data_IF_985154146136
#
_entry.id   IF_985154146136
#
_cell.length_a   1.000
_cell.length_b   1.000
_cell.length_c   1.000
_cell.angle_alpha   90.00
_cell.angle_beta   90.00
_cell.angle_gamma   90.00
#
_symmetry.space_group_name_H-M   'P 1'
#
loop_
_entity.id
_entity.type
_entity.pdbx_description
1 polymer ?
#
# COMPACT_ATOMS: atom_id res chain seq x y z
N UNK A 1 -18.12 8.99 -20.70
CA UNK A 1 -17.05 7.81 -20.92
C UNK A 1 -17.47 7.00 -19.76
N UNK A 2 -17.81 5.37 -20.18
CA UNK A 2 -18.14 4.35 -18.88
C UNK A 2 -16.86 3.92 -18.43
N UNK A 3 -16.34 2.96 -17.23
CA UNK A 3 -15.25 2.51 -17.17
C UNK A 3 -14.85 2.13 -17.07
N UNK A 4 -15.27 0.80 -18.24
CA UNK A 4 -14.81 0.15 -19.35
C UNK A 4 -13.95 1.18 -20.43
N UNK A 5 -14.17 2.13 -20.75
CA UNK A 5 -13.63 2.95 -21.40
C UNK A 5 -12.52 3.70 -21.03
N UNK A 6 -13.14 4.04 -19.41
CA UNK A 6 -11.77 4.81 -19.28
C UNK A 6 -10.34 3.77 -18.97
N UNK A 7 -11.52 2.43 -18.32
CA UNK A 7 -9.10 1.73 -18.42
C UNK A 7 -9.38 1.28 -19.35
N UNK A 8 -9.70 1.13 -20.00
CA UNK A 8 -8.83 0.29 -21.79
C UNK A 8 -8.11 1.70 -22.04
N UNK A 9 -8.35 3.06 -22.13
CA UNK A 9 -7.78 5.02 -22.74
C UNK A 9 -6.82 4.59 -21.81
N UNK A 10 -6.43 4.36 -20.42
CA UNK A 10 -5.85 4.13 -19.22
C UNK A 10 -4.49 3.25 -19.75
N UNK A 11 -4.87 1.82 -20.37
CA UNK A 11 -4.28 1.09 -20.77
C UNK A 11 -3.16 1.32 -22.21
N UNK A 12 -3.71 2.00 -22.98
CA UNK A 12 -3.16 2.21 -24.23
C UNK A 12 -2.26 3.35 -24.04
N UNK A 13 -3.10 4.65 -23.41
CA UNK A 13 -1.58 5.51 -22.81
C UNK A 13 -0.68 5.08 -21.90
N UNK A 14 -0.57 4.14 -20.90
CA UNK A 14 0.37 3.30 -20.21
C UNK A 14 1.33 2.41 -21.06
N UNK A 15 0.14 1.99 -21.94
CA UNK A 15 1.37 1.33 -23.35
C UNK A 15 2.37 2.40 -24.18
N UNK A 16 1.54 3.62 -24.63
CA UNK A 16 2.25 4.47 -25.20
C UNK A 16 3.63 5.24 -24.80
N UNK A 17 3.32 4.88 -23.33
CA UNK A 17 4.57 5.80 -22.55
C UNK A 17 5.46 4.92 -22.11
N UNK A 18 5.29 3.15 -22.00
CA UNK A 18 6.13 2.32 -21.71
C UNK A 18 6.17 1.62 -20.31
N UNK A 19 5.12 2.24 -19.68
CA UNK A 19 4.97 1.94 -18.24
C UNK A 19 4.38 0.51 -18.30
N UNK A 20 5.11 -0.29 -17.65
CA UNK A 20 5.10 -1.25 -17.04
C UNK A 20 3.63 -2.06 -16.81
N UNK A 21 3.22 -3.22 -16.97
CA UNK A 21 1.70 -3.52 -16.78
C UNK A 21 1.92 -3.48 -15.63
N UNK A 22 0.70 -3.58 -14.37
CA UNK A 22 0.40 -3.38 -13.51
C UNK A 22 0.90 -4.72 -12.87
N UNK A 23 1.47 -4.95 -12.19
CA UNK A 23 1.32 -5.86 -11.46
C UNK A 23 0.65 -6.72 -10.78
N UNK A 24 -0.14 -7.87 -10.58
CA UNK A 24 -1.44 -8.85 -10.60
C UNK A 24 -1.29 -9.12 -9.29
N UNK A 25 -0.58 -8.47 -8.32
CA UNK A 25 -0.49 -8.47 -6.88
C UNK A 25 -1.64 -8.43 -6.01
N UNK A 26 -1.68 -8.69 -4.69
CA UNK A 26 -2.86 -8.90 -4.39
C UNK A 26 -2.97 -6.93 -3.58
N UNK A 27 -1.84 -6.92 -3.33
CA UNK A 27 -2.05 -5.16 -3.03
C UNK A 27 -2.33 -4.03 -4.09
N UNK A 28 -2.06 -4.93 -5.54
CA UNK A 28 -2.49 -3.99 -7.20
C UNK A 28 -4.15 -4.19 -6.98
N UNK A 29 -3.95 -5.35 -6.92
CA UNK A 29 -6.11 -5.93 -6.50
C UNK A 29 -6.62 -5.18 -5.85
N UNK A 30 -5.96 -4.99 -4.35
CA UNK A 30 -7.35 -3.82 -3.66
C UNK A 30 -6.61 -2.69 -3.29
N UNK A 31 -6.08 -1.88 -3.85
CA UNK A 31 -5.95 -0.57 -4.32
C UNK A 31 -6.90 -0.43 -5.44
N UNK A 32 -6.90 -1.36 -6.87
CA UNK A 32 -7.95 -0.68 -8.08
C UNK A 32 -9.24 -0.60 -7.45
N UNK A 33 -9.48 -1.83 -6.35
CA UNK A 33 -10.88 -1.62 -5.23
C UNK A 33 -10.74 -0.08 -5.04
N UNK A 34 -9.88 0.13 -3.95
CA UNK A 34 -9.85 1.72 -3.74
C UNK A 34 -10.36 2.66 -4.16
N UNK A 35 -9.74 2.70 -5.65
CA UNK A 35 -9.62 3.62 -6.64
C UNK A 35 -10.79 3.64 -6.68
N UNK A 36 -12.34 2.48 -7.10
CA UNK A 36 -12.76 2.75 -7.28
C UNK A 36 -14.04 3.01 -6.41
N UNK A 37 -13.89 2.94 -5.42
CA UNK A 37 -14.76 2.95 -3.96
C UNK A 37 -14.28 4.60 -3.66
N UNK A 38 -13.38 5.06 -3.99
CA UNK A 38 -13.02 6.47 -3.86
C UNK A 38 -13.46 7.76 -4.89
N UNK A 39 -13.44 7.09 -5.98
CA UNK A 39 -13.49 7.48 -7.75
C UNK A 39 -12.36 8.65 -7.72
N UNK A 40 -11.24 8.41 -7.29
CA UNK A 40 -9.97 9.20 -7.61
C UNK A 40 -8.38 7.95 -7.44
N UNK A 41 -7.60 8.08 -8.48
CA UNK A 41 -6.48 7.17 -8.71
C UNK A 41 -5.77 7.89 -7.45
N UNK A 42 -5.34 6.49 -7.02
CA UNK A 42 -3.93 6.61 -5.94
C UNK A 42 -2.84 6.55 -7.28
N UNK A 43 -2.43 7.73 -5.91
CA UNK A 43 -0.46 7.38 -6.15
C UNK A 43 -0.13 6.82 -5.54
N UNK A 44 0.53 5.59 -6.37
CA UNK A 44 1.11 4.35 -5.79
C UNK A 44 2.62 4.64 -5.51
N UNK A 45 3.20 3.80 -4.67
CA UNK A 45 4.48 4.20 -3.73
C UNK A 45 4.81 5.45 -3.70
N UNK A 46 4.02 6.26 -3.26
CA UNK A 46 3.78 7.76 -3.05
C UNK A 46 5.13 8.06 -1.63
N UNK A 47 5.76 8.89 -1.89
CA UNK A 47 6.66 9.46 -0.90
C UNK A 47 6.29 10.94 -0.10
N UNK A 48 6.43 11.36 1.06
CA UNK A 48 6.54 12.16 1.57
C UNK A 48 8.03 12.47 2.50
N UNK A 49 7.91 14.26 1.85
CA UNK A 49 9.55 14.47 2.84
C UNK A 49 9.44 14.31 4.48
N UNK A 50 8.51 14.35 4.80
CA UNK A 50 8.91 14.14 6.48
C UNK A 50 8.15 12.99 6.60
N UNK A 51 8.02 11.98 5.65
CA UNK A 51 7.92 9.93 6.72
C UNK A 51 9.28 9.43 5.92
N UNK A 52 10.35 9.40 6.66
CA UNK A 52 11.60 8.88 6.29
C UNK A 52 12.11 7.32 7.24
N UNK A 53 12.56 6.57 6.81
CA UNK A 53 13.40 5.39 7.48
C UNK A 53 14.69 6.36 8.27
N UNK A 54 15.21 5.50 9.17
CA UNK A 54 16.15 6.04 9.95
C UNK A 54 17.29 6.69 8.99
N UNK A 55 18.78 7.13 9.68
CA UNK A 55 19.49 7.68 8.82
C UNK A 55 20.74 6.48 8.80
N UNK A 56 21.61 6.77 7.54
CA UNK A 56 22.57 5.81 7.29
C UNK A 56 23.58 6.54 6.78
N UNK A 57 24.73 5.78 6.17
CA UNK A 57 26.14 6.30 5.68
C UNK A 57 25.65 7.22 4.43
N UNK A 58 24.94 6.25 3.41
CA UNK A 58 24.71 7.13 2.36
C UNK A 58 23.47 7.73 2.60
N UNK A 59 22.60 7.65 3.62
CA UNK A 59 21.47 8.78 3.16
C UNK A 59 21.26 9.10 5.06
N UNK A 60 22.01 10.42 5.17
CA UNK A 60 21.92 10.77 6.77
C UNK A 60 20.19 11.35 7.26
N UNK A 61 19.67 11.75 6.19
CA UNK A 61 18.44 11.94 6.72
C UNK A 61 17.74 10.62 6.73
N UNK A 62 17.69 9.74 6.29
CA UNK A 62 16.89 8.59 6.03
C UNK A 62 16.28 8.60 4.39
N UNK A 63 15.86 7.20 4.17
CA UNK A 63 15.49 7.17 2.88
C UNK A 63 13.84 7.31 3.09
N UNK A 64 13.28 8.11 2.08
CA UNK A 64 11.45 8.43 2.60
C UNK A 64 11.25 7.12 2.33
N UNK A 65 9.77 6.92 3.07
CA UNK A 65 9.49 5.98 3.52
C UNK A 65 8.09 5.92 2.33
N UNK A 66 7.80 4.90 1.17
CA UNK A 66 7.14 5.24 0.27
C UNK A 66 5.08 4.15 1.02
N UNK A 67 4.29 4.62 0.74
CA UNK A 67 3.26 4.69 0.88
C UNK A 67 2.30 3.77 -0.40
N UNK A 68 1.92 2.25 -0.15
CA UNK A 68 1.12 1.84 -1.08
C UNK A 68 0.44 2.61 -2.42
N UNK A 69 -0.52 3.57 -1.62
CA UNK A 69 -1.36 4.61 -2.39
C UNK A 69 -1.94 5.59 -1.58
N UNK A 70 -1.76 6.82 -2.15
CA UNK A 70 -2.16 8.08 -1.45
C UNK A 70 -3.31 8.70 -2.75
N UNK A 71 -4.52 9.04 -1.97
CA UNK A 71 -5.43 10.07 -2.55
C UNK A 71 -5.25 11.23 -2.42
N UNK A 72 -4.79 12.25 -2.86
CA UNK A 72 -4.41 13.87 -2.45
C UNK A 72 -5.55 14.43 -2.19
N UNK A 73 -7.15 14.30 -2.92
CA UNK A 73 -8.22 15.18 -2.77
C UNK A 73 -8.83 14.63 -1.44
N UNK A 74 -8.41 13.04 -0.85
CA UNK A 74 -9.18 13.09 0.20
C UNK A 74 -8.47 12.93 1.29
N UNK A 75 -7.02 13.38 1.34
CA UNK A 75 -5.85 13.05 2.38
C UNK A 75 -5.79 11.92 3.37
N UNK A 76 -5.95 10.82 2.14
CA UNK A 76 -5.79 9.00 2.93
C UNK A 76 -4.94 8.56 2.20
N UNK A 77 -4.28 7.98 2.92
CA UNK A 77 -2.94 6.99 2.81
C UNK A 77 -3.85 5.46 2.88
N UNK A 78 -3.63 4.47 2.01
CA UNK A 78 -3.90 3.34 2.18
C UNK A 78 -3.14 2.22 1.92
N UNK A 79 -2.92 1.59 3.08
CA UNK A 79 -1.58 0.35 3.20
C UNK A 79 -2.03 -0.83 2.98
N UNK A 80 -1.61 -1.78 2.24
CA UNK A 80 -1.93 -3.16 1.93
C UNK A 80 -0.99 -4.23 2.98
N UNK A 81 -2.03 -5.08 4.02
CA UNK A 81 -0.89 -6.21 5.27
C UNK A 81 -1.25 -7.49 4.53
N UNK A 82 -0.49 -7.54 3.46
CA UNK A 82 0.04 -8.95 3.51
C UNK A 82 0.93 -9.60 4.42
N UNK A 83 0.84 -11.26 4.04
CA UNK A 83 1.36 -12.20 5.16
C UNK A 83 2.38 -11.39 5.29
N UNK A 84 3.74 -10.94 5.06
CA UNK A 84 5.11 -10.46 5.82
C UNK A 84 4.50 -9.50 6.62
N UNK A 85 3.84 -8.46 6.60
CA UNK A 85 3.10 -7.59 7.53
C UNK A 85 2.78 -8.18 8.78
N UNK A 86 1.94 -9.13 9.06
CA UNK A 86 1.38 -9.72 9.72
C UNK A 86 1.98 -10.76 10.42
N UNK A 87 2.95 -11.49 9.90
CA UNK A 87 3.53 -12.51 10.57
C UNK A 87 5.03 -12.65 10.35
N UNK A 88 5.56 -13.23 11.40
CA UNK A 88 7.06 -12.94 11.44
C UNK A 88 7.27 -13.87 10.22
N UNK A 89 8.36 -13.70 9.83
CA UNK A 89 9.52 -14.91 8.63
C UNK A 89 10.93 -14.60 9.01
N UNK A 90 11.05 -15.83 10.01
CA UNK A 90 11.94 -16.39 10.40
C UNK A 90 13.85 -15.97 9.67
N UNK A 91 13.21 -15.70 8.68
CA UNK A 91 14.38 -16.01 7.39
C UNK A 91 14.98 -14.81 7.29
N UNK A 92 13.77 -13.65 6.83
CA UNK A 92 14.16 -12.37 6.89
C UNK A 92 14.14 -11.33 7.89
N UNK A 93 13.84 -12.00 9.15
CA UNK A 93 13.62 -11.32 10.26
C UNK A 93 15.11 -11.00 10.82
N UNK A 94 16.10 -12.03 10.49
CA UNK A 94 17.74 -12.18 10.66
C UNK A 94 18.53 -11.07 10.61
N UNK A 95 18.67 -10.71 9.09
CA UNK A 95 18.64 -9.84 8.53
C UNK A 95 19.26 -8.46 9.44
N UNK A 96 20.24 -8.16 9.53
CA UNK A 96 20.34 -6.48 10.26
C UNK A 96 20.32 -5.73 8.89
N UNK A 97 19.54 -4.42 9.41
CA UNK A 97 19.17 -3.40 8.51
C UNK A 97 20.20 -2.10 9.20
N UNK A 98 19.70 -0.87 8.80
CA UNK A 98 20.02 0.22 8.95
C UNK A 98 19.81 0.46 10.46
N UNK A 99 18.77 0.62 10.68
CA UNK A 99 18.43 0.99 11.70
C UNK A 99 19.03 -0.15 13.20
N UNK A 100 19.50 -1.00 12.94
CA UNK A 100 20.65 -1.69 14.12
C UNK A 100 19.61 -2.90 14.26
N UNK A 101 18.94 -3.09 13.71
CA UNK A 101 18.08 -4.61 14.40
C UNK A 101 17.44 -4.94 13.04
N UNK A 102 16.89 -6.36 12.89
CA UNK A 102 16.20 -7.64 11.75
C UNK A 102 15.56 -6.82 10.69
N UNK A 103 15.09 -6.92 10.13
CA UNK A 103 14.57 -6.15 9.15
C UNK A 103 12.80 -6.42 9.38
N UNK A 104 12.47 -7.90 10.01
CA UNK A 104 11.15 -7.77 10.82
C UNK A 104 10.60 -6.87 12.09
N UNK A 105 11.67 -6.28 12.61
CA UNK A 105 11.64 -5.07 13.52
C UNK A 105 11.80 -3.52 13.14
N UNK A 106 12.51 -3.58 11.97
CA UNK A 106 12.20 -2.56 11.16
C UNK A 106 11.20 -2.20 10.65
N UNK A 107 10.60 -3.71 9.99
CA UNK A 107 9.28 -3.00 8.89
C UNK A 107 8.33 -2.65 10.00
N UNK A 108 8.30 -3.12 11.45
CA UNK A 108 6.87 -2.48 12.58
C UNK A 108 7.83 -1.10 13.10
N UNK A 109 8.70 -1.08 13.14
CA UNK A 109 9.31 0.18 13.21
C UNK A 109 8.56 1.39 12.35
N UNK A 110 8.88 0.78 11.45
CA UNK A 110 8.25 1.44 9.90
C UNK A 110 7.01 1.78 10.08
N UNK A 111 6.39 1.20 10.21
CA UNK A 111 4.82 0.76 10.16
C UNK A 111 4.11 1.48 11.37
N UNK A 112 4.71 1.58 12.35
CA UNK A 112 4.58 2.16 13.77
C UNK A 112 5.21 4.00 13.53
N UNK A 113 5.77 4.04 12.55
CA UNK A 113 6.37 5.30 12.15
C UNK A 113 4.71 6.00 11.02
N UNK A 114 4.78 5.34 10.13
CA UNK A 114 3.44 5.74 9.60
C UNK A 114 2.35 6.15 10.27
N UNK A 115 1.97 5.13 11.28
CA UNK A 115 0.48 5.55 12.20
C UNK A 115 0.74 6.39 12.98
N UNK A 116 2.26 6.76 13.22
CA UNK A 116 2.60 7.84 14.02
C UNK A 116 2.31 9.41 13.34
N UNK A 117 2.67 9.50 12.31
CA UNK A 117 3.76 10.67 11.54
C UNK A 117 2.42 11.07 10.31
N UNK A 118 2.04 10.27 9.74
CA UNK A 118 0.61 10.60 8.81
C UNK A 118 -0.35 11.29 9.29
N UNK A 119 -1.28 11.21 10.70
CA UNK A 119 -2.15 12.40 11.09
C UNK A 119 -1.64 13.09 11.58
N UNK A 120 0.18 13.72 11.94
CA UNK A 120 -0.12 14.67 12.27
C UNK A 120 -0.14 15.64 11.14
N UNK A 121 0.08 15.18 9.68
CA UNK A 121 0.18 16.33 8.77
C UNK A 121 -1.05 16.09 7.96
N UNK A 122 -2.71 15.68 8.83
CA UNK A 122 -3.82 15.93 8.19
C UNK A 122 -4.33 14.18 7.46
N UNK A 123 -3.33 13.18 7.55
CA UNK A 123 -3.31 12.23 6.62
C UNK A 123 -3.72 11.20 7.15
N UNK A 124 -5.38 10.58 6.86
CA UNK A 124 -6.12 9.34 7.37
C UNK A 124 -5.31 8.01 7.01
N UNK A 125 -4.87 7.24 7.57
CA UNK A 125 -3.96 6.14 7.16
C UNK A 125 -5.10 5.12 7.14
N UNK A 126 -5.44 4.51 6.60
CA UNK A 126 -6.08 2.77 6.56
C UNK A 126 -5.47 2.19 6.29
N UNK A 127 -5.17 0.60 6.60
CA UNK A 127 -4.71 0.02 6.74
C UNK A 127 -5.52 -1.22 6.52
N UNK A 128 -5.60 -2.07 5.42
CA UNK A 128 -5.95 -3.29 4.57
C UNK A 128 -5.64 -4.67 5.06
N UNK A 129 -5.52 -5.41 6.01
CA UNK A 129 -4.79 -6.21 5.93
C UNK A 129 -5.82 -8.15 4.60
N UNK A 130 -5.08 -8.62 4.78
CA UNK A 130 -5.53 -10.00 3.81
C UNK A 130 -6.75 -10.61 4.42
N UNK A 131 -6.40 -10.63 5.60
CA UNK A 131 -7.46 -11.39 6.59
C UNK A 131 -8.81 -10.57 6.53
N UNK A 132 -9.02 -9.44 5.49
CA UNK A 132 -10.53 -8.99 5.30
C UNK A 132 -11.02 -9.56 4.58
N UNK A 133 -10.36 -10.21 3.68
CA UNK A 133 -11.18 -10.69 2.76
C UNK A 133 -10.75 -12.29 2.86
N UNK A 134 -11.43 -13.10 1.79
CA UNK A 134 -11.27 -14.21 1.52
C UNK A 134 -10.36 -14.84 0.73
N UNK A 135 -9.44 -15.98 1.82
CA UNK A 135 -7.92 -16.11 1.50
C UNK A 135 -7.46 -17.95 1.78
N UNK A 136 -6.77 -17.88 0.62
CA UNK A 136 -6.23 -19.58 0.48
C UNK A 136 -5.01 -19.90 1.76
N UNK A 137 -4.73 -21.16 1.81
CA UNK A 137 -3.37 -21.42 2.46
C UNK A 137 -2.21 -20.35 2.32
N UNK A 138 -1.91 -20.22 1.34
CA UNK A 138 -0.86 -19.49 0.91
C UNK A 138 -1.04 -17.80 1.29
N UNK A 139 -2.43 -17.64 2.25
CA UNK A 139 -2.69 -15.66 2.47
C UNK A 139 -2.87 -15.17 1.07
N UNK A 140 -3.10 -15.48 0.44
CA UNK A 140 -3.66 -15.12 -0.87
C UNK A 140 -4.94 -14.91 -1.31
N UNK A 141 -5.49 -13.34 -1.23
CA UNK A 141 -6.65 -13.16 -1.78
C UNK A 141 -7.31 -13.93 -2.34
N UNK A 142 -8.33 -14.68 -2.10
CA UNK A 142 -9.53 -15.64 -3.49
C UNK A 142 -10.31 -14.07 -3.95
N UNK A 143 -10.02 -14.14 -4.91
CA UNK A 143 -10.89 -12.63 -5.18
C UNK A 143 -11.97 -13.09 -5.54
N UNK A 144 -13.13 -12.23 -5.22
CA UNK A 144 -14.71 -12.00 -5.73
C UNK A 144 -14.95 -10.56 -5.42
N UNK A 145 -14.88 -10.02 -6.94
CA UNK A 145 -14.61 -8.52 -7.25
C UNK A 145 -16.58 -7.70 -6.43
N UNK A 146 -16.86 -8.35 -6.32
CA UNK A 146 -18.65 -8.22 -6.07
C UNK A 146 -18.58 -8.35 -4.40
N UNK A 147 -17.94 -9.03 -3.77
CA UNK A 147 -18.08 -9.39 -2.36
C UNK A 147 -16.89 -8.35 -1.96
N UNK A 148 -15.74 -8.09 -2.56
CA UNK A 148 -14.36 -7.69 -2.01
C UNK A 148 -14.75 -6.21 -2.27
N UNK A 149 -15.36 -5.16 -2.76
CA UNK A 149 -15.36 -4.03 -3.41
C UNK A 149 -16.18 -3.51 -2.14
N UNK A 150 -17.24 -4.67 -1.51
CA UNK A 150 -18.27 -4.34 -0.26
C UNK A 150 -17.26 -3.80 0.94
N UNK A 151 -16.54 -5.27 1.31
CA UNK A 151 -15.41 -4.82 2.13
C UNK A 151 -15.05 -3.22 2.28
N UNK A 152 -14.17 -3.26 0.93
CA UNK A 152 -12.80 -2.21 1.06
C UNK A 152 -13.80 -0.69 1.11
N UNK A 153 -15.42 -0.53 0.65
CA UNK A 153 -16.30 0.14 1.05
C UNK A 153 -16.44 0.34 1.99
N UNK A 154 -16.74 -0.46 3.00
CA UNK A 154 -16.70 -1.12 4.73
C UNK A 154 -15.98 -0.47 5.28
N UNK A 155 -14.47 -0.53 4.79
CA UNK A 155 -13.19 -0.19 5.47
C UNK A 155 -13.30 1.55 5.14
N UNK A 156 -13.19 1.94 4.23
CA UNK A 156 -12.94 3.23 3.42
C UNK A 156 -13.69 4.48 3.85
N UNK A 157 -14.87 4.35 4.17
CA UNK A 157 -16.62 4.74 4.36
C UNK A 157 -16.56 4.68 5.91
N UNK A 158 -15.81 4.28 6.76
CA UNK A 158 -16.23 4.42 8.23
C UNK A 158 -16.26 6.01 8.69
#
# INVERSE_FOLDING_TARGET
MDQFDLEKHFAEVNAALGIKKRSDSDESYVIDLCDEVLGELALRQHTFDFLRGDPSESCLSGKKLPVDAYYPNKNIVVEYREKQHTESVAFFDRRSTVSGVGRGEQRRIYDQRRRDILPQYGIKLIEISYSSFNYDSKKKIIRNRQRDILVVKRLLLK
#
